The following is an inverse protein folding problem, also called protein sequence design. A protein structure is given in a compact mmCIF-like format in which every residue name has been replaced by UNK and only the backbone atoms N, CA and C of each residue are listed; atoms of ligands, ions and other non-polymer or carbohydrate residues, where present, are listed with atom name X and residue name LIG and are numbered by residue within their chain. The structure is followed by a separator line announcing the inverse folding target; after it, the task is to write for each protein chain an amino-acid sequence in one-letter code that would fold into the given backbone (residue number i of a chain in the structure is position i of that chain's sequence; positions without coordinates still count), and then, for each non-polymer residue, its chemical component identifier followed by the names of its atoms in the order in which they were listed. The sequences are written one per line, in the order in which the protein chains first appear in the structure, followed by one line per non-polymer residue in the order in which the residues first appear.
data_IF_676156348753
#
_entry.id   IF_676156348753
#
_cell.length_a   1.000
_cell.length_b   1.000
_cell.length_c   1.000
_cell.angle_alpha   90.00
_cell.angle_beta   90.00
_cell.angle_gamma   90.00
#
_symmetry.space_group_name_H-M   'P 1'
#
loop_
_entity.id
_entity.type
_entity.pdbx_description
1 polymer ?
#
# COMPACT_ATOMS: atom_id res chain seq x y z
N UNK A 1 10.75 -20.53 -7.59
CA UNK A 1 11.70 -19.44 -7.37
C UNK A 1 10.99 -18.14 -6.46
N UNK A 2 11.85 -18.02 -5.95
CA UNK A 2 11.15 -16.58 -4.89
C UNK A 2 11.10 -15.54 -5.83
N UNK A 3 9.86 -14.87 -5.49
CA UNK A 3 9.39 -13.46 -6.11
C UNK A 3 10.07 -12.32 -5.23
N UNK A 4 11.34 -12.53 -5.23
CA UNK A 4 11.54 -11.56 -3.81
C UNK A 4 12.19 -9.95 -4.45
N UNK A 5 12.52 -9.80 -5.85
CA UNK A 5 12.76 -8.66 -6.49
C UNK A 5 11.42 -8.19 -7.17
N UNK A 6 10.33 -8.92 -7.37
CA UNK A 6 9.40 -8.39 -7.64
C UNK A 6 8.20 -7.54 -6.67
N UNK A 7 8.64 -8.48 -5.21
CA UNK A 7 8.06 -7.90 -4.02
C UNK A 7 8.74 -6.58 -3.70
N UNK A 8 10.08 -6.36 -3.58
CA UNK A 8 10.41 -5.48 -4.01
C UNK A 8 10.12 -4.19 -4.55
N UNK A 9 9.84 -4.34 -5.69
CA UNK A 9 9.87 -3.25 -6.94
C UNK A 9 8.52 -2.94 -6.56
N UNK A 10 7.30 -3.94 -5.99
CA UNK A 10 6.17 -3.95 -5.76
C UNK A 10 5.89 -2.57 -4.48
N UNK A 11 6.79 -3.29 -3.09
CA UNK A 11 6.65 -2.47 -1.78
C UNK A 11 6.83 -0.82 -1.97
N UNK A 12 8.39 -0.61 -3.35
CA UNK A 12 8.79 0.63 -3.89
C UNK A 12 7.67 1.43 -4.47
N UNK A 13 7.25 0.89 -5.49
CA UNK A 13 6.09 1.12 -6.19
C UNK A 13 4.84 2.08 -5.27
N UNK A 14 4.35 0.89 -4.01
CA UNK A 14 3.22 1.60 -3.33
C UNK A 14 3.67 2.17 -2.52
N UNK A 15 5.02 2.76 -2.02
CA UNK A 15 5.52 3.69 -1.11
C UNK A 15 5.61 4.86 -1.71
N UNK A 16 5.72 5.12 -2.92
CA UNK A 16 5.87 5.79 -4.17
C UNK A 16 4.50 6.51 -4.43
N UNK A 17 3.54 5.45 -4.60
CA UNK A 17 2.28 6.03 -4.91
C UNK A 17 1.62 6.57 -4.04
N UNK A 18 1.58 5.76 -2.65
CA UNK A 18 0.78 6.39 -1.12
C UNK A 18 1.42 7.53 -1.11
N UNK A 19 2.58 8.10 -0.65
CA UNK A 19 3.77 8.82 -0.60
C UNK A 19 2.25 10.02 -1.08
N UNK A 20 2.80 9.99 -2.94
CA UNK A 20 2.33 11.05 -4.02
C UNK A 20 0.92 11.54 -3.73
N UNK A 21 -0.29 10.62 -3.27
CA UNK A 21 -1.48 10.67 -2.97
C UNK A 21 -1.59 11.67 -1.62
N UNK A 22 -0.73 10.86 -0.82
CA UNK A 22 -0.91 11.66 1.04
C UNK A 22 -0.66 12.75 0.73
N UNK A 23 0.82 13.40 0.03
CA UNK A 23 1.22 14.80 -0.55
C UNK A 23 -0.10 15.82 -1.14
N UNK A 24 -0.49 15.26 -1.89
CA UNK A 24 -1.54 15.90 -2.41
C UNK A 24 -2.51 16.12 -2.53
N UNK A 25 -2.97 15.59 -0.76
CA UNK A 25 -4.21 16.35 -0.28
C UNK A 25 -3.43 16.95 1.66
N UNK A 26 -2.22 16.55 1.76
CA UNK A 26 -2.06 16.82 2.83
C UNK A 26 -1.12 18.36 2.60
N UNK A 27 -0.60 18.74 1.66
CA UNK A 27 0.19 19.67 0.77
C UNK A 27 -1.08 20.90 0.92
N UNK A 28 -1.87 20.91 0.40
CA UNK A 28 -3.09 22.07 0.19
C UNK A 28 -4.12 22.05 1.91
N UNK A 29 -3.87 20.91 2.63
CA UNK A 29 -5.05 21.39 3.98
C UNK A 29 -3.62 22.11 4.70
N UNK A 30 -2.59 21.97 4.52
CA UNK A 30 -1.36 22.47 5.06
C UNK A 30 -1.73 24.14 4.65
N UNK A 31 -1.76 24.57 3.49
CA UNK A 31 -1.55 25.73 2.90
C UNK A 31 -3.36 26.33 3.85
N UNK A 32 -4.95 25.36 4.10
CA UNK A 32 -5.58 26.18 4.50
C UNK A 32 -5.33 25.82 6.36
N UNK A 33 -4.81 25.30 6.30
CA UNK A 33 -4.48 25.31 8.15
C UNK A 33 -5.68 24.84 8.45
N UNK A 34 -6.56 23.85 7.75
CA UNK A 34 -7.25 22.85 7.89
C UNK A 34 -6.89 21.13 8.21
N UNK A 35 -7.26 20.44 8.85
CA UNK A 35 -7.27 19.11 9.24
C UNK A 35 -7.90 18.63 8.19
N UNK A 36 -7.18 17.31 7.63
CA UNK A 36 -8.13 16.70 6.71
C UNK A 36 -8.78 15.39 7.58
N UNK A 37 -9.92 15.23 7.23
CA UNK A 37 -10.39 14.35 7.53
C UNK A 37 -9.96 13.17 7.54
N UNK A 38 -10.07 11.84 8.77
CA UNK A 38 -9.00 10.79 8.95
C UNK A 38 -7.39 11.47 8.95
N UNK A 39 -7.07 12.47 9.38
CA UNK A 39 -5.52 13.18 9.97
C UNK A 39 -5.12 11.77 10.38
N UNK A 40 -5.54 10.76 11.59
CA UNK A 40 -4.88 9.87 11.97
C UNK A 40 -4.60 8.60 10.32
N UNK A 41 -4.92 8.40 10.00
CA UNK A 41 -4.52 7.35 8.72
C UNK A 41 -3.59 8.04 8.60
N UNK A 42 -3.54 9.10 7.74
CA UNK A 42 -2.24 9.92 6.83
C UNK A 42 -0.51 9.80 7.96
N UNK A 43 -1.14 9.60 9.28
CA UNK A 43 -0.10 9.73 10.59
C UNK A 43 0.67 8.04 10.50
N UNK A 44 -0.24 7.36 10.38
CA UNK A 44 0.01 5.43 10.75
C UNK A 44 0.72 5.19 9.06
N UNK A 45 0.45 6.35 7.91
CA UNK A 45 0.74 5.22 6.84
C UNK A 45 1.92 6.38 6.75
N UNK A 46 2.65 7.01 7.25
CA UNK A 46 3.74 8.35 7.08
C UNK A 46 4.69 7.54 8.04
N UNK A 47 3.95 7.22 9.17
CA UNK A 47 5.40 6.60 10.07
C UNK A 47 5.46 5.63 10.27
N UNK A 48 4.93 4.50 10.14
CA UNK A 48 4.70 3.44 10.10
C UNK A 48 4.70 2.64 8.92
N UNK A 49 4.02 2.50 7.88
CA UNK A 49 3.03 1.59 6.61
C UNK A 49 4.06 1.65 5.67
N UNK A 50 4.30 3.35 5.17
CA UNK A 50 5.55 3.49 4.11
C UNK A 50 7.05 3.01 4.49
N UNK A 51 7.41 3.22 5.78
CA UNK A 51 8.66 3.01 6.29
C UNK A 51 8.83 1.60 6.54
N UNK A 52 8.15 0.63 6.78
CA UNK A 52 7.49 -0.99 7.00
C UNK A 52 8.25 -1.83 5.74
N UNK A 53 7.03 -0.67 4.21
CA UNK A 53 7.07 -1.09 3.01
C UNK A 53 9.04 -1.32 2.16
N UNK A 54 9.45 0.06 2.54
CA UNK A 54 10.94 0.31 1.99
C UNK A 54 11.59 -0.18 2.46
N UNK A 55 11.53 -0.46 4.17
CA UNK A 55 12.44 -1.15 4.94
C UNK A 55 12.07 -2.44 4.45
N UNK A 56 11.47 -3.27 3.84
CA UNK A 56 11.39 -4.30 3.23
C UNK A 56 11.46 -4.77 2.09
N UNK A 57 11.25 -3.60 1.14
CA UNK A 57 12.43 -3.45 -0.10
C UNK A 57 13.49 -3.22 0.02
N UNK A 58 14.21 -3.09 0.60
CA UNK A 58 15.85 -2.65 1.23
C UNK A 58 16.47 -4.27 1.22
N UNK A 59 15.24 -4.90 2.07
CA UNK A 59 15.72 -6.21 2.61
C UNK A 59 15.60 -6.98 1.67
N UNK A 60 14.62 -7.59 0.95
CA UNK A 60 14.18 -7.70 -0.01
C UNK A 60 15.58 -8.12 -0.95
N UNK A 61 15.74 -6.46 -1.47
CA UNK A 61 16.81 -6.13 -2.86
C UNK A 61 18.18 -7.01 -2.03
N UNK A 62 18.65 -6.75 -1.00
CA UNK A 62 20.05 -7.19 -0.31
C UNK A 62 19.67 -8.71 0.07
N UNK A 63 18.98 -9.27 0.06
CA UNK A 63 18.90 -10.98 -0.08
C UNK A 63 18.86 -11.30 1.38
N UNK A 64 18.36 -10.55 2.15
CA UNK A 64 18.71 -10.46 3.78
C UNK A 64 17.33 -11.62 3.87
N UNK A 65 17.41 -12.31 5.16
CA UNK A 65 16.40 -13.56 5.56
C UNK A 65 15.06 -12.43 6.46
N UNK A 66 15.40 -11.64 7.03
CA UNK A 66 14.27 -10.52 7.59
C UNK A 66 13.46 -10.00 6.72
N UNK A 67 14.22 -9.50 4.79
CA UNK A 67 13.08 -9.55 4.28
C UNK A 67 11.77 -10.58 3.86
N UNK A 68 12.34 -11.62 3.86
CA UNK A 68 11.18 -12.87 3.19
C UNK A 68 10.36 -12.96 4.32
N UNK A 69 10.88 -13.05 6.06
CA UNK A 69 9.77 -13.28 6.93
C UNK A 69 8.57 -11.62 6.87
N UNK A 70 9.56 -10.59 6.87
CA UNK A 70 8.19 -9.26 6.81
C UNK A 70 7.61 -9.41 5.59
N UNK A 71 8.14 -9.45 4.47
CA UNK A 71 7.35 -10.00 2.51
C UNK A 71 5.97 -10.39 3.02
N UNK A 72 5.61 -11.17 3.58
CA UNK A 72 4.17 -12.10 3.47
C UNK A 72 2.94 -11.42 4.60
N UNK A 73 3.61 -10.78 5.92
CA UNK A 73 2.58 -10.42 6.60
C UNK A 73 2.32 -9.04 6.19
N UNK A 74 3.39 -8.20 5.18
CA UNK A 74 3.22 -6.99 4.69
C UNK A 74 2.51 -7.13 3.21
N UNK A 75 2.56 -7.96 2.40
CA UNK A 75 1.63 -8.36 1.36
C UNK A 75 0.34 -8.71 1.71
N UNK A 76 -0.17 -9.40 2.87
CA UNK A 76 -1.59 -9.64 3.17
C UNK A 76 -2.21 -8.30 3.52
N UNK A 77 -1.14 -7.52 4.28
CA UNK A 77 -2.19 -6.03 5.39
C UNK A 77 -2.16 -5.23 4.42
N UNK A 78 -1.48 -4.87 2.87
CA UNK A 78 -1.45 -4.27 2.05
C UNK A 78 -2.53 -4.63 0.80
N UNK A 79 -2.78 -5.92 0.52
CA UNK A 79 -4.35 -6.57 0.27
C UNK A 79 -5.24 -6.46 0.52
N UNK A 80 -5.25 -6.25 2.07
CA UNK A 80 -6.42 -6.20 2.73
C UNK A 80 -7.12 -4.59 3.03
N UNK A 81 -6.03 -3.81 3.22
CA UNK A 81 -6.16 -2.61 3.37
C UNK A 81 -6.26 -1.81 1.62
N UNK A 82 -6.23 -2.18 0.50
CA UNK A 82 -6.30 -1.78 -0.33
C UNK A 82 -7.50 -2.56 -0.78
N UNK A 83 -7.93 -3.30 -0.60
CA UNK A 83 -9.65 -4.20 -1.01
C UNK A 83 -10.74 -3.30 0.07
N UNK A 84 -9.89 -2.97 0.93
CA UNK A 84 -10.84 -2.24 1.90
C UNK A 84 -11.52 -0.81 1.64
N UNK A 85 -10.08 0.02 1.42
CA UNK A 85 -10.67 1.24 0.76
C UNK A 85 -10.61 1.17 -0.46
N UNK A 86 -11.07 0.16 -1.67
CA UNK A 86 -11.73 0.08 -2.70
C UNK A 86 -13.01 0.09 -2.61
N UNK A 87 -13.94 -1.38 -1.90
CA UNK A 87 -14.87 -1.47 -1.21
C UNK A 87 -15.54 0.08 -0.74
N UNK A 88 -14.83 1.03 0.55
CA UNK A 88 -15.25 1.88 0.64
C UNK A 88 -15.52 3.18 -0.30
N UNK A 89 -14.59 3.33 -1.47
CA UNK A 89 -14.93 4.47 -2.41
C UNK A 89 -15.69 3.90 -3.50
N UNK A 90 -16.36 2.18 -3.67
CA UNK A 90 -16.82 1.63 -4.48
C UNK A 90 -18.49 2.51 -3.91
N UNK A 91 -18.41 2.27 -2.69
CA UNK A 91 -19.83 2.61 -1.53
C UNK A 91 -20.27 4.21 -1.60
N UNK A 92 -19.02 4.54 -1.27
CA UNK A 92 -19.03 6.34 -1.34
C UNK A 92 -19.87 6.37 -2.92
N UNK A 93 -19.80 6.27 -4.03
CA UNK A 93 -20.59 6.23 -5.16
C UNK A 93 -22.25 6.60 -5.22
N UNK A 94 -22.10 5.40 -4.19
CA UNK A 94 -23.66 5.08 -3.76
C UNK A 94 -24.43 5.93 -2.76
N UNK A 95 -23.84 6.77 -2.40
CA UNK A 95 -24.37 7.39 -1.29
C UNK A 95 -23.97 9.11 -1.81
N UNK A 96 -23.78 9.01 -2.72
CA UNK A 96 -23.40 10.62 -4.04
C UNK A 96 -22.64 11.20 -4.11
N UNK A 97 -21.29 10.53 -3.40
CA UNK A 97 -20.14 11.45 -3.55
C UNK A 97 -19.31 10.73 -4.64
N UNK A 98 -18.43 12.18 -4.95
CA UNK A 98 -17.69 12.34 -6.13
C UNK A 98 -16.23 11.80 -5.72
N UNK A 99 -15.93 10.54 -6.66
CA UNK A 99 -14.78 9.66 -6.44
C UNK A 99 -14.25 9.90 -7.64
N UNK A 100 -12.69 10.72 -7.27
CA UNK A 100 -11.68 10.26 -8.39
C UNK A 100 -11.13 9.33 -9.11
N UNK A 101 -10.88 9.21 -10.11
CA UNK A 101 -10.53 7.86 -11.45
C UNK A 101 -9.13 7.04 -10.40
N UNK A 102 -8.19 8.38 -10.19
CA UNK A 102 -6.77 8.43 -9.35
C UNK A 102 -7.34 7.43 -8.20
N UNK A 103 -7.93 7.65 -7.16
CA UNK A 103 -8.21 7.00 -5.86
C UNK A 103 -8.62 5.34 -6.60
N UNK A 104 -9.54 5.20 -7.09
CA UNK A 104 -9.90 3.85 -8.24
C UNK A 104 -8.91 3.12 -8.39
N UNK A 105 -8.34 3.82 -9.29
CA UNK A 105 -7.00 2.97 -9.52
C UNK A 105 -5.76 2.50 -8.68
N UNK A 106 -5.54 3.61 -7.70
CA UNK A 106 -4.27 3.12 -6.51
C UNK A 106 -4.76 2.22 -5.65
N UNK A 107 -6.18 2.29 -5.58
CA UNK A 107 -6.81 1.45 -4.68
C UNK A 107 -6.83 0.02 -5.02
N UNK A 108 -7.22 -0.14 -6.30
CA UNK A 108 -7.35 -1.65 -7.24
C UNK A 108 -6.03 -1.68 -6.97
N UNK A 109 -4.87 -1.36 -7.32
CA UNK A 109 -3.34 -1.20 -7.16
C UNK A 109 -2.89 -2.00 -6.44
N UNK A 110 -3.03 -1.66 -4.72
CA UNK A 110 -2.90 -1.36 -3.93
C UNK A 110 -3.96 -3.32 -3.39
N UNK A 111 -5.03 -3.26 -4.02
CA UNK A 111 -5.89 -4.83 -3.32
C UNK A 111 -5.50 -5.59 -4.22
N UNK A 112 -5.31 -5.69 -5.32
CA UNK A 112 -4.46 -6.88 -6.50
C UNK A 112 -3.28 -7.27 -6.80
N UNK A 113 -2.57 -6.09 -6.98
CA UNK A 113 -1.26 -6.63 -6.76
C UNK A 113 -0.41 -7.57 -5.97
N UNK A 114 -0.89 -6.96 -4.69
CA UNK A 114 -0.07 -7.77 -3.51
C UNK A 114 -1.22 -9.31 -2.84
N UNK A 115 -1.90 -9.09 -3.70
CA UNK A 115 -2.74 -10.27 -3.45
C UNK A 115 -2.06 -11.38 -4.90
N UNK A 116 -2.37 -11.06 -5.30
CA UNK A 116 -1.39 -11.92 -6.60
C UNK A 116 -0.22 -12.26 -6.35
N UNK A 117 0.76 -11.59 -5.72
CA UNK A 117 2.35 -12.03 -5.09
C UNK A 117 2.36 -12.72 -4.07
N UNK A 118 1.04 -13.15 -3.43
CA UNK A 118 1.00 -13.90 -2.03
C UNK A 118 0.91 -15.79 -2.84
N UNK A 119 0.02 -15.75 -3.79
CA UNK A 119 0.40 -17.27 -4.84
C UNK A 119 1.63 -17.69 -4.91
N UNK A 120 2.77 -17.05 -5.37
CA UNK A 120 4.09 -17.10 -5.92
C UNK A 120 4.69 -17.64 -4.11
N UNK A 121 4.56 -16.59 -3.48
CA UNK A 121 5.00 -16.91 -2.07
C UNK A 121 4.76 -18.46 -1.27
N UNK A 122 3.60 -18.34 -1.17
CA UNK A 122 2.84 -19.65 -0.82
C UNK A 122 3.84 -21.08 -1.62
N UNK A 123 3.67 -21.01 -2.88
CA UNK A 123 4.62 -21.73 -3.58
C UNK A 123 5.98 -22.21 -3.40
N UNK A 124 6.29 -21.05 -2.79
CA UNK A 124 7.82 -21.01 -2.49
C UNK A 124 8.33 -21.43 -1.10
N UNK A 125 7.11 -21.45 -0.17
CA UNK A 125 7.42 -21.88 1.36
C UNK A 125 6.87 -23.29 1.17
N UNK A 126 5.68 -23.63 0.46
CA UNK A 126 5.56 -25.22 0.47
C UNK A 126 6.32 -26.15 -0.76
N UNK A 127 7.77 -25.90 -1.02
CA UNK A 127 8.49 -26.38 -1.96
C UNK A 127 9.81 -26.63 -0.76
#
# INVERSE_FOLDING_TARGET
PRPAHATAALFVLLSALVLLLWLSILIPAMQTRTPPQGATIFVFDLALVLPAFTATAVLLWRGLPWGDVLALPLLMKAATMGLSVLIGTLIALAWGQTVAAGEVVTYAAFAYLPAALLWPWWRALAA
#
